data_IF_224756705681
#
_entry.id   IF_224756705681
#
_cell.length_a   1.000
_cell.length_b   1.000
_cell.length_c   1.000
_cell.angle_alpha   90.00
_cell.angle_beta   90.00
_cell.angle_gamma   90.00
#
_symmetry.space_group_name_H-M   'P 1'
#
loop_
_entity.id
_entity.type
_entity.pdbx_description
1 polymer ?
#
# COMPACT_ATOMS: atom_id res chain seq x y z
N UNK A 1 6.66 11.70 -1.96
CA UNK A 1 7.55 13.22 -2.15
C UNK A 1 8.87 12.59 -3.34
N UNK A 2 9.40 11.52 -3.25
CA UNK A 2 10.17 10.94 -3.86
C UNK A 2 10.44 9.77 -5.23
N UNK A 3 9.18 9.32 -4.95
CA UNK A 3 8.67 8.24 -6.40
C UNK A 3 8.25 9.48 -7.41
N UNK A 4 8.85 9.32 -8.73
CA UNK A 4 8.05 10.42 -9.36
C UNK A 4 8.39 9.43 -11.28
N UNK A 5 7.25 10.04 -12.04
CA UNK A 5 7.39 8.87 -13.04
C UNK A 5 6.78 7.69 -13.13
N UNK A 6 7.64 6.64 -14.07
CA UNK A 6 7.03 5.33 -14.51
C UNK A 6 6.37 4.42 -13.37
N UNK A 7 7.60 4.42 -12.12
CA UNK A 7 7.36 3.96 -10.97
C UNK A 7 5.87 4.28 -10.23
N UNK A 8 6.06 6.34 -10.12
CA UNK A 8 4.70 6.21 -9.41
C UNK A 8 3.28 5.89 -10.16
N UNK A 9 3.34 5.67 -11.28
CA UNK A 9 1.80 4.91 -12.10
C UNK A 9 1.82 3.78 -12.02
N UNK A 10 3.08 2.99 -11.96
CA UNK A 10 3.11 1.47 -11.79
C UNK A 10 2.84 1.08 -10.67
N UNK A 11 2.25 1.78 -9.02
CA UNK A 11 2.48 1.54 -7.93
C UNK A 11 1.57 2.41 -7.71
N UNK A 12 0.44 2.78 -8.77
CA UNK A 12 -0.85 3.76 -8.31
C UNK A 12 -0.91 4.56 -7.20
N UNK A 13 0.54 5.14 -7.38
CA UNK A 13 0.77 6.49 -6.17
C UNK A 13 0.16 7.62 -6.20
N UNK A 14 -0.35 8.23 -5.57
CA UNK A 14 -1.12 9.45 -5.63
C UNK A 14 -0.53 10.75 -4.58
N UNK A 15 -1.17 11.72 -4.52
CA UNK A 15 -0.86 12.64 -3.08
C UNK A 15 -0.99 12.04 -2.31
N UNK A 16 -0.40 12.03 -0.77
CA UNK A 16 -0.96 11.66 0.36
C UNK A 16 -2.10 11.31 1.13
N UNK A 17 -2.72 12.54 0.79
CA UNK A 17 -4.17 13.00 1.23
C UNK A 17 -5.15 11.45 0.87
N UNK A 18 -4.94 11.56 -0.41
CA UNK A 18 -5.96 10.14 -0.84
C UNK A 18 -5.30 8.82 -0.23
N UNK A 19 -4.55 8.77 1.06
CA UNK A 19 -4.48 7.50 1.50
C UNK A 19 -4.89 7.45 3.20
N UNK A 20 -5.50 6.64 3.37
CA UNK A 20 -6.40 6.77 5.03
C UNK A 20 -5.30 6.42 6.09
N UNK A 21 -4.08 5.73 5.53
CA UNK A 21 -3.47 5.74 6.91
C UNK A 21 -2.16 6.93 6.67
N UNK A 22 -2.48 7.87 5.89
CA UNK A 22 -1.27 9.32 6.06
C UNK A 22 -2.29 10.47 6.16
N UNK A 23 -3.55 10.17 6.05
CA UNK A 23 -4.91 11.30 6.34
C UNK A 23 -5.21 11.56 7.37
N UNK A 24 -5.31 10.98 8.34
CA UNK A 24 -6.11 11.05 9.39
C UNK A 24 -5.88 11.78 10.77
N UNK A 25 -4.57 11.77 10.68
CA UNK A 25 -3.79 13.33 11.61
C UNK A 25 -4.15 14.57 11.00
N UNK A 26 -4.72 14.99 9.91
CA UNK A 26 -4.63 16.22 9.33
C UNK A 26 -3.55 16.63 9.41
N UNK A 27 -2.49 16.25 9.14
CA UNK A 27 -1.41 17.08 9.15
C UNK A 27 -0.18 15.83 8.04
N UNK A 28 0.00 16.40 6.52
CA UNK A 28 0.35 15.59 5.81
C UNK A 28 1.77 15.83 5.22
N UNK A 29 2.34 17.21 5.88
CA UNK A 29 3.70 17.75 5.38
C UNK A 29 3.95 18.64 6.62
N UNK A 30 5.51 18.74 6.93
CA UNK A 30 6.36 19.65 7.87
C UNK A 30 7.22 20.20 7.13
N UNK A 31 7.03 21.57 7.31
CA UNK A 31 8.00 22.52 6.52
C UNK A 31 9.41 22.33 6.72
N UNK A 32 9.83 21.87 8.12
CA UNK A 32 11.37 21.78 8.30
C UNK A 32 11.47 20.80 7.32
N UNK A 33 10.83 19.31 7.18
CA UNK A 33 11.12 18.22 6.14
C UNK A 33 11.22 18.48 4.76
N UNK A 34 12.43 17.82 3.97
CA UNK A 34 11.80 17.54 2.82
C UNK A 34 11.93 15.97 2.72
N UNK A 35 10.81 15.88 2.58
CA UNK A 35 10.47 13.85 1.89
C UNK A 35 10.94 13.48 0.59
N UNK A 36 11.23 14.40 -0.18
CA UNK A 36 12.27 14.20 -1.65
C UNK A 36 13.52 14.14 -1.22
N UNK A 37 14.00 14.83 -0.41
CA UNK A 37 15.52 14.63 0.10
C UNK A 37 15.98 13.57 0.76
N UNK A 38 14.65 13.16 2.18
CA UNK A 38 15.05 12.05 2.70
C UNK A 38 14.62 10.64 1.79
N UNK A 39 14.20 10.50 1.34
CA UNK A 39 13.97 9.77 0.24
C UNK A 39 15.27 9.20 -0.93
N UNK A 40 15.63 10.50 -0.65
CA UNK A 40 16.48 10.63 -2.11
C UNK A 40 18.21 9.50 -1.01
N UNK A 41 18.29 10.10 0.15
CA UNK A 41 19.58 9.78 0.84
C UNK A 41 19.40 8.33 1.33
N UNK A 42 18.03 7.59 1.68
CA UNK A 42 17.45 6.38 2.11
C UNK A 42 17.45 5.46 0.78
N UNK A 43 17.34 5.23 -0.39
CA UNK A 43 17.86 5.03 -1.74
C UNK A 43 19.85 4.89 -1.79
N UNK A 44 20.43 6.05 -1.67
CA UNK A 44 21.70 5.80 -1.40
C UNK A 44 21.59 5.14 -0.48
N UNK A 45 22.04 4.76 0.84
CA UNK A 45 22.04 4.31 1.71
C UNK A 45 21.49 2.76 1.54
N UNK A 46 20.20 2.43 1.03
CA UNK A 46 20.10 1.08 0.57
C UNK A 46 21.17 0.67 -0.67
N UNK A 47 21.62 1.24 -1.27
CA UNK A 47 22.20 1.10 -2.76
C UNK A 47 23.95 1.14 -2.27
N UNK A 48 24.24 1.41 -1.02
CA UNK A 48 25.54 1.55 -0.17
C UNK A 48 25.50 0.43 0.65
N UNK A 49 24.36 -0.29 0.84
CA UNK A 49 24.11 -1.45 1.90
C UNK A 49 24.30 -2.59 0.68
N UNK A 50 24.30 -3.06 -0.31
CA UNK A 50 23.95 -3.87 -1.48
C UNK A 50 23.03 -3.93 -1.58
N UNK A 51 21.58 -3.52 -1.52
CA UNK A 51 20.49 -3.87 -2.16
C UNK A 51 20.45 -3.54 -3.18
N UNK A 52 19.88 -4.90 -4.18
CA UNK A 52 19.52 -4.62 -5.59
C UNK A 52 18.73 -3.76 -5.99
N UNK A 53 18.28 -3.06 -7.24
CA UNK A 53 17.41 -2.57 -7.49
C UNK A 53 15.84 -3.64 -7.54
N UNK A 54 16.05 -4.43 -7.79
CA UNK A 54 14.98 -5.19 -7.45
C UNK A 54 14.56 -5.56 -5.91
N UNK A 55 15.26 -5.62 -5.14
CA UNK A 55 14.96 -5.31 -4.12
C UNK A 55 14.55 -4.09 -2.86
N UNK A 56 15.13 -2.76 -3.66
CA UNK A 56 14.68 -2.01 -3.56
C UNK A 56 13.28 -1.54 -3.90
N UNK A 57 13.06 -2.02 -4.81
CA UNK A 57 11.75 -2.40 -5.67
C UNK A 57 10.83 -2.78 -5.05
N UNK A 58 11.01 -4.04 -4.80
CA UNK A 58 10.20 -4.85 -3.99
C UNK A 58 9.78 -4.45 -2.78
N UNK A 59 10.32 -3.73 -1.94
CA UNK A 59 10.66 -2.81 -1.02
C UNK A 59 9.55 -1.77 -0.69
N UNK A 60 9.86 -0.74 -1.97
CA UNK A 60 8.81 0.43 -2.82
C UNK A 60 7.22 -0.33 -2.67
N UNK A 61 7.37 -1.41 -3.57
CA UNK A 61 6.12 -2.19 -4.22
C UNK A 61 5.13 -2.37 -2.96
N UNK A 62 6.09 -3.16 -2.05
CA UNK A 62 5.49 -3.44 -0.60
C UNK A 62 4.50 -2.52 0.23
N UNK A 63 5.50 -1.46 0.29
CA UNK A 63 4.98 0.09 1.00
C UNK A 63 3.34 0.52 0.11
N UNK A 64 4.01 0.33 -1.11
CA UNK A 64 2.80 0.87 -2.01
C UNK A 64 0.99 0.07 -1.81
N UNK A 65 1.85 -1.20 -1.76
CA UNK A 65 0.16 -2.22 -1.35
C UNK A 65 0.08 -2.44 -0.13
N UNK A 66 0.57 -1.53 1.24
CA UNK A 66 -0.12 -1.41 2.58
C UNK A 66 -0.66 -0.20 2.36
N UNK A 67 -0.27 1.28 1.44
CA UNK A 67 -1.07 2.31 1.27
C UNK A 67 -2.28 2.13 0.73
N UNK A 68 -1.96 1.02 -0.30
CA UNK A 68 -3.48 0.88 -0.78
C UNK A 68 -4.44 -0.33 0.31
N UNK A 69 -4.36 -0.80 0.60
CA UNK A 69 -4.93 -1.67 1.84
C UNK A 69 -5.24 -1.23 2.73
N UNK A 70 -5.09 0.38 3.08
CA UNK A 70 -5.42 1.14 4.29
C UNK A 70 -6.66 1.92 3.48
N UNK A 71 -7.21 2.01 2.39
CA UNK A 71 -8.22 2.26 1.22
C UNK A 71 -9.55 1.33 1.04
N UNK A 72 -8.97 0.40 1.57
CA UNK A 72 -10.62 -0.87 1.31
C UNK A 72 -11.69 -0.84 2.20
N UNK A 73 -12.31 -0.11 2.37
CA UNK A 73 -13.21 0.43 2.66
C UNK A 73 -14.80 -0.94 2.82
N UNK A 74 -15.15 -0.77 3.81
CA UNK A 74 -15.96 -2.49 4.76
C UNK A 74 -17.42 -1.29 4.46
N UNK A 75 -18.68 -2.22 4.07
CA UNK A 75 -19.85 -2.03 4.45
C UNK A 75 -20.97 -3.30 5.09
N UNK A 76 -21.70 -3.16 5.43
CA UNK A 76 -22.44 -4.29 6.39
C UNK A 76 -23.71 -4.29 5.04
N UNK A 77 -23.39 -6.00 4.90
CA UNK A 77 -24.42 -6.57 4.13
C UNK A 77 -24.46 -8.41 3.89
N UNK A 78 -25.11 -8.46 4.82
CA UNK A 78 -25.02 -9.80 5.60
C UNK A 78 -24.16 -10.27 6.00
N UNK A 79 -23.33 -9.62 6.33
CA UNK A 79 -21.80 -9.49 6.97
C UNK A 79 -20.83 -8.45 6.61
N UNK A 80 -19.59 -8.22 6.69
CA UNK A 80 -18.45 -7.43 5.83
C UNK A 80 -18.77 -7.59 4.53
N UNK A 81 -18.73 -6.57 3.72
CA UNK A 81 -18.57 -6.76 2.55
C UNK A 81 -17.59 -5.83 1.84
N UNK A 82 -16.95 -5.79 1.13
CA UNK A 82 -15.55 -4.54 0.30
C UNK A 82 -16.73 -3.86 -0.35
N UNK A 83 -16.65 -2.51 -0.34
CA UNK A 83 -17.56 -1.75 -0.87
C UNK A 83 -17.36 -1.12 -2.47
N UNK A 84 -15.92 -1.30 -2.16
CA UNK A 84 -15.00 -0.47 -3.76
C UNK A 84 -14.29 -1.51 -4.04
N UNK A 85 -13.64 -1.90 -5.32
CA UNK A 85 -12.97 -2.95 -5.58
C UNK A 85 -11.38 -2.46 -6.12
N UNK A 86 -11.56 -1.02 -6.30
CA UNK A 86 -10.49 0.02 -6.44
C UNK A 86 -8.90 -0.48 -5.86
N UNK A 87 -9.60 0.05 -4.40
CA UNK A 87 -8.31 -0.13 -3.43
C UNK A 87 -7.75 -1.86 -3.22
N UNK A 88 -8.70 -2.81 -3.08
CA UNK A 88 -8.84 -3.93 -3.37
C UNK A 88 -7.57 -4.40 -4.01
N UNK A 89 -8.27 -4.23 -5.34
CA UNK A 89 -7.25 -4.44 -6.26
C UNK A 89 -6.11 -4.57 -6.79
N UNK A 90 -5.56 -2.69 -6.45
CA UNK A 90 -4.37 -2.64 -6.78
C UNK A 90 -3.62 -3.37 -5.33
N UNK A 91 -4.11 -3.14 -4.10
CA UNK A 91 -3.39 -4.03 -2.78
C UNK A 91 -3.01 -5.28 -3.59
N UNK A 92 -3.76 -6.28 -3.59
CA UNK A 92 -3.60 -7.45 -4.64
C UNK A 92 -2.58 -7.70 -5.38
N UNK A 93 -2.95 -6.63 -6.35
CA UNK A 93 -1.68 -6.49 -7.45
C UNK A 93 -0.04 -6.24 -7.12
N UNK A 94 0.17 -5.77 -5.82
CA UNK A 94 1.28 -5.08 -5.41
C UNK A 94 1.84 -5.82 -4.20
N UNK A 95 0.59 -7.10 -3.57
CA UNK A 95 1.14 -7.69 -2.99
C UNK A 95 1.55 -9.09 -3.58
N UNK A 96 1.16 -9.37 -4.36
CA UNK A 96 0.93 -10.59 -5.58
C UNK A 96 -0.47 -11.71 -4.78
N UNK A 97 -0.95 -10.94 -4.75
CA UNK A 97 -2.35 -12.00 -3.64
C UNK A 97 -3.00 -11.94 -4.86
N UNK A 98 -3.87 -13.16 -4.89
CA UNK A 98 -5.54 -13.34 -5.81
C UNK A 98 -6.44 -12.02 -4.87
N UNK A 99 -7.07 -11.71 -5.93
CA UNK A 99 -7.74 -10.50 -5.33
C UNK A 99 -9.40 -11.23 -4.58
N UNK A 100 -9.70 -12.26 -5.10
CA UNK A 100 -10.58 -13.08 -4.51
C UNK A 100 -10.59 -13.78 -3.04
N UNK A 101 -9.55 -14.42 -3.27
CA UNK A 101 -8.55 -14.58 -2.03
C UNK A 101 -8.47 -13.21 -0.73
N UNK A 102 -7.91 -12.70 -1.40
CA UNK A 102 -8.44 -11.18 -0.37
C UNK A 102 -9.13 -11.01 0.09
N UNK A 103 -10.53 -10.60 -0.88
CA UNK A 103 -11.53 -10.19 -0.30
C UNK A 103 -12.19 -11.59 0.65
N UNK A 104 -12.04 -12.42 0.12
CA UNK A 104 -12.70 -13.50 1.26
C UNK A 104 -11.86 -13.56 2.99
N UNK A 105 -10.40 -13.48 2.51
CA UNK A 105 -9.96 -13.39 3.61
C UNK A 105 -10.33 -12.11 4.92
N UNK A 106 -10.44 -10.92 4.03
CA UNK A 106 -10.69 -9.87 4.79
C UNK A 106 -12.42 -9.92 5.40
N UNK A 107 -12.95 -10.98 4.65
CA UNK A 107 -14.68 -10.74 5.24
C UNK A 107 -15.21 -11.82 6.10
N UNK A 108 -14.34 -12.64 5.28
CA UNK A 108 -15.13 -14.22 6.03
C UNK A 108 -14.17 -15.01 6.74
N UNK A 109 -14.37 -15.60 8.34
CA UNK A 109 -13.53 -16.74 9.19
C UNK A 109 -13.78 -18.19 8.66
N UNK A 110 -12.47 -18.66 8.40
CA UNK A 110 -12.58 -19.86 7.90
C UNK A 110 -12.60 -20.87 9.25
N UNK A 111 -13.23 -21.92 9.64
CA UNK A 111 -13.05 -22.94 10.53
C UNK A 111 -13.40 -24.05 10.13
N UNK A 112 -12.26 -24.84 10.69
CA UNK A 112 -12.30 -26.18 9.98
C UNK A 112 -12.59 -27.16 11.43
N UNK A 113 -13.68 -27.38 11.59
CA UNK A 113 -14.33 -28.44 12.47
C UNK A 113 -14.10 -29.76 12.31
N UNK A 114 -13.18 -30.46 13.31
CA UNK A 114 -13.48 -31.95 12.81
C UNK A 114 -14.36 -32.63 13.73
N UNK A 115 -15.20 -33.39 12.73
CA UNK A 115 -16.06 -34.57 13.29
C UNK A 115 -15.03 -35.16 13.77
#
# INVERSE_FOLDING_TARGET
AGIEGEKKDAFYLSAPENYHYLNQSGCVADKTINDAEAFKEVITAMEVMQFTTEEVRDVLRLLAGILHLGNIEFITAGGAQVSFKTALNRSAELLGLDSTQLTEALTQRSMILRG
#
